data_IF_433675994239
#
_entry.id   IF_433675994239
#
_cell.length_a   1.000
_cell.length_b   1.000
_cell.length_c   1.000
_cell.angle_alpha   90.00
_cell.angle_beta   90.00
_cell.angle_gamma   90.00
#
_symmetry.space_group_name_H-M   'P 1'
#
loop_
_entity.id
_entity.type
_entity.pdbx_description
1 polymer ?
#
# COMPACT_ATOMS: atom_id res chain seq x y z
N UNK A 1 -2.97 13.98 -76.96
CA UNK A 1 -3.37 14.74 -76.20
C UNK A 1 -4.03 14.45 -75.40
N UNK A 2 -4.07 13.55 -74.66
CA UNK A 2 -4.89 13.39 -73.83
C UNK A 2 -4.92 14.28 -72.18
N UNK A 3 -6.13 14.47 -71.44
CA UNK A 3 -6.09 15.03 -70.30
C UNK A 3 -6.42 13.92 -69.20
N UNK A 4 -5.34 13.98 -68.09
CA UNK A 4 -5.42 13.16 -67.11
C UNK A 4 -6.31 14.11 -65.94
N UNK A 5 -7.54 13.72 -65.84
CA UNK A 5 -8.42 13.98 -64.68
C UNK A 5 -8.29 13.53 -63.14
N UNK A 6 -7.38 13.96 -62.24
CA UNK A 6 -7.17 13.24 -61.41
C UNK A 6 -8.08 13.97 -60.22
N UNK A 7 -9.25 12.97 -59.84
CA UNK A 7 -10.36 13.83 -58.75
C UNK A 7 -9.54 13.38 -57.67
N UNK A 8 -9.62 14.61 -56.90
CA UNK A 8 -9.34 14.74 -55.47
C UNK A 8 -10.68 14.32 -54.23
N UNK A 9 -10.32 12.64 -54.10
CA UNK A 9 -11.06 12.44 -52.94
C UNK A 9 -10.49 13.34 -51.69
N UNK A 10 -11.39 14.46 -51.53
CA UNK A 10 -11.72 15.11 -49.89
C UNK A 10 -12.03 13.96 -48.87
N UNK A 11 -11.65 13.53 -47.98
CA UNK A 11 -11.67 12.49 -47.08
C UNK A 11 -12.10 13.85 -45.63
N UNK A 12 -13.27 14.36 -45.61
CA UNK A 12 -13.37 14.72 -44.35
C UNK A 12 -13.94 13.97 -43.38
N UNK A 13 -13.01 14.34 -42.09
CA UNK A 13 -13.08 13.17 -40.96
C UNK A 13 -14.37 13.96 -39.86
N UNK A 14 -15.47 13.72 -40.20
CA UNK A 14 -16.45 13.90 -38.66
C UNK A 14 -16.55 12.89 -37.54
N UNK A 15 -15.30 13.31 -36.74
CA UNK A 15 -15.41 13.29 -35.41
C UNK A 15 -16.38 13.30 -34.58
N UNK A 16 -17.06 12.59 -34.38
CA UNK A 16 -17.81 12.67 -33.17
C UNK A 16 -17.55 13.23 -31.91
N UNK A 17 -18.69 14.89 -32.03
CA UNK A 17 -18.75 15.30 -31.13
C UNK A 17 -18.31 14.78 -29.21
N UNK A 18 -17.09 14.82 -28.77
CA UNK A 18 -16.19 14.37 -27.65
C UNK A 18 -17.47 14.99 -26.58
N UNK A 19 -18.11 15.08 -26.05
CA UNK A 19 -18.81 15.51 -24.65
C UNK A 19 -17.72 15.98 -24.19
N UNK A 20 -17.90 16.89 -23.46
CA UNK A 20 -16.80 17.69 -22.08
C UNK A 20 -15.89 16.96 -21.36
N UNK A 21 -14.57 16.41 -21.70
CA UNK A 21 -14.30 15.36 -20.60
C UNK A 21 -13.85 16.20 -19.50
N UNK A 22 -14.43 15.88 -18.23
CA UNK A 22 -13.73 16.53 -16.74
C UNK A 22 -12.25 16.23 -16.94
N UNK A 23 -11.86 17.17 -17.65
CA UNK A 23 -9.93 17.41 -18.02
C UNK A 23 -9.59 17.68 -16.47
N UNK A 24 -8.91 16.68 -15.86
CA UNK A 24 -8.24 16.86 -14.67
C UNK A 24 -8.13 15.65 -13.57
N UNK A 25 -9.68 15.06 -13.41
CA UNK A 25 -9.47 14.19 -12.31
C UNK A 25 -9.23 12.85 -12.85
N UNK A 26 -8.29 11.85 -12.55
CA UNK A 26 -7.89 10.34 -12.88
C UNK A 26 -9.39 9.59 -12.63
N UNK A 27 -10.14 9.15 -13.26
CA UNK A 27 -11.65 8.61 -12.99
C UNK A 27 -11.39 7.71 -11.56
N UNK A 28 -10.25 6.94 -11.84
CA UNK A 28 -10.31 6.06 -11.01
C UNK A 28 -9.45 6.26 -9.48
N UNK A 29 -8.55 7.86 -9.14
CA UNK A 29 -8.77 8.62 -8.01
C UNK A 29 -10.30 8.95 -7.90
N UNK A 30 -10.97 9.37 -8.34
CA UNK A 30 -12.22 9.59 -7.74
C UNK A 30 -13.18 8.55 -7.63
N UNK A 31 -13.52 7.44 -8.10
CA UNK A 31 -13.98 6.12 -7.44
C UNK A 31 -13.58 5.39 -6.39
N UNK A 32 -11.95 5.94 -6.46
CA UNK A 32 -11.42 5.53 -4.88
C UNK A 32 -12.26 6.56 -3.67
N UNK A 33 -11.94 7.91 -3.92
CA UNK A 33 -12.34 8.95 -3.17
C UNK A 33 -13.83 8.43 -2.90
N UNK A 34 -14.95 8.22 -3.61
CA UNK A 34 -16.38 8.20 -3.43
C UNK A 34 -16.20 6.84 -2.93
N UNK A 35 -16.02 5.78 -3.18
CA UNK A 35 -15.74 4.12 -2.40
C UNK A 35 -15.53 4.63 -0.65
N UNK A 36 -14.53 5.48 -0.64
CA UNK A 36 -14.13 5.98 0.76
C UNK A 36 -15.18 6.53 1.63
N UNK A 37 -15.66 7.49 0.69
CA UNK A 37 -16.98 8.26 1.60
C UNK A 37 -17.96 7.60 1.96
N UNK A 38 -18.78 6.50 0.93
CA UNK A 38 -19.90 5.42 0.94
C UNK A 38 -19.97 4.87 2.04
N UNK A 39 -18.46 3.70 2.10
CA UNK A 39 -18.18 3.62 3.25
C UNK A 39 -18.16 3.44 4.55
N UNK A 40 -17.43 4.96 4.71
CA UNK A 40 -17.47 6.00 6.06
C UNK A 40 -18.72 6.20 6.58
N UNK A 41 -19.53 6.71 5.52
CA UNK A 41 -20.83 7.18 5.55
C UNK A 41 -22.05 6.15 6.09
N UNK A 42 -21.73 4.73 5.46
CA UNK A 42 -22.27 3.62 5.26
C UNK A 42 -22.22 3.02 7.16
N UNK A 43 -21.05 2.95 7.22
CA UNK A 43 -20.87 2.62 8.89
C UNK A 43 -21.49 3.54 9.84
N UNK A 44 -21.23 4.54 9.54
CA UNK A 44 -21.69 6.03 10.71
C UNK A 44 -22.94 5.81 10.67
N UNK A 45 -24.10 5.60 9.90
CA UNK A 45 -25.33 5.03 9.54
C UNK A 45 -25.61 4.40 10.62
N UNK A 46 -24.77 3.28 10.83
CA UNK A 46 -25.31 1.64 10.67
C UNK A 46 -24.61 1.57 12.49
N UNK A 47 -23.65 2.72 12.56
CA UNK A 47 -23.13 2.39 13.98
C UNK A 47 -23.83 3.66 14.90
N UNK A 48 -24.76 4.51 14.41
CA UNK A 48 -25.42 5.38 15.18
C UNK A 48 -24.05 6.95 15.76
N UNK A 49 -23.30 6.78 14.69
CA UNK A 49 -21.85 7.69 14.74
C UNK A 49 -20.86 7.32 15.24
N UNK A 50 -21.01 5.81 15.88
CA UNK A 50 -19.27 5.96 16.57
C UNK A 50 -18.55 5.04 15.62
N UNK A 51 -18.88 5.12 14.45
CA UNK A 51 -17.81 5.01 13.59
C UNK A 51 -16.65 5.98 13.32
N UNK A 52 -17.30 7.22 13.35
CA UNK A 52 -16.41 8.43 13.24
C UNK A 52 -15.83 9.21 14.26
N UNK A 53 -15.98 8.35 15.59
CA UNK A 53 -15.42 8.68 17.01
C UNK A 53 -13.89 8.67 16.77
N UNK A 54 -13.19 9.83 17.25
CA UNK A 54 -11.92 9.68 17.17
C UNK A 54 -10.99 8.77 17.69
N UNK A 55 -11.75 7.46 18.79
CA UNK A 55 -11.00 6.45 19.48
C UNK A 55 -11.00 5.19 18.07
N UNK A 56 -12.19 5.33 17.07
CA UNK A 56 -12.15 4.11 16.34
C UNK A 56 -11.53 4.79 15.27
N UNK A 57 -11.31 5.95 14.80
CA UNK A 57 -10.82 6.53 13.51
C UNK A 57 -8.93 6.44 14.19
N UNK A 58 -8.72 6.84 15.24
CA UNK A 58 -7.27 6.29 15.71
C UNK A 58 -6.96 4.60 15.55
N UNK A 59 -8.30 3.79 15.85
CA UNK A 59 -7.80 2.35 15.64
C UNK A 59 -7.79 2.04 14.51
N UNK A 60 -9.13 2.50 12.92
CA UNK A 60 -8.70 2.11 12.26
C UNK A 60 -7.37 2.75 11.13
N UNK A 61 -6.99 3.79 11.35
CA UNK A 61 -5.60 4.11 10.81
C UNK A 61 -4.54 3.20 11.76
N UNK A 62 -4.36 2.78 12.67
CA UNK A 62 -3.20 2.11 13.34
C UNK A 62 -3.40 0.67 12.14
N UNK A 63 -4.67 0.05 12.12
CA UNK A 63 -5.22 -0.91 11.04
C UNK A 63 -4.86 -0.76 9.50
N UNK A 64 -4.98 0.41 9.11
CA UNK A 64 -4.64 0.60 7.71
C UNK A 64 -2.57 0.86 8.23
N UNK A 65 -2.15 1.09 9.23
CA UNK A 65 -0.59 0.96 8.63
C UNK A 65 -0.45 -0.18 8.68
N UNK A 66 -0.92 -1.26 8.97
CA UNK A 66 -0.20 -2.52 9.00
C UNK A 66 -0.22 -2.98 7.21
N UNK A 67 -1.97 -2.63 7.04
CA UNK A 67 -2.17 -3.42 5.53
C UNK A 67 -1.13 -2.00 4.56
N UNK A 68 -1.21 -1.36 4.60
CA UNK A 68 -0.74 0.17 3.87
C UNK A 68 1.10 -0.20 3.74
N UNK A 69 1.64 -0.54 5.33
CA UNK A 69 3.24 -1.28 4.91
C UNK A 69 3.27 -2.72 4.22
N UNK A 70 2.40 -3.37 4.35
CA UNK A 70 2.10 -4.64 3.37
C UNK A 70 2.13 -3.98 1.80
N UNK A 71 0.94 -2.84 1.70
CA UNK A 71 0.63 -3.03 0.35
C UNK A 71 1.76 -1.61 -0.31
N UNK A 72 2.38 -1.66 0.69
CA UNK A 72 3.88 -0.46 -0.26
C UNK A 72 4.86 -1.62 -0.74
N UNK A 73 5.00 -2.39 0.30
CA UNK A 73 6.08 -3.70 -0.43
C UNK A 73 5.30 -4.69 -1.95
N UNK A 74 4.01 -4.94 -1.61
CA UNK A 74 3.59 -5.48 -2.57
C UNK A 74 3.12 -4.92 -4.14
N UNK A 75 2.86 -3.60 -3.56
CA UNK A 75 2.58 -2.81 -5.14
C UNK A 75 4.09 -2.59 -5.90
N UNK A 76 5.44 -3.25 -5.55
CA UNK A 76 6.35 -3.48 -6.08
C UNK A 76 6.52 -4.31 -6.60
N UNK A 77 6.14 -5.58 -5.74
CA UNK A 77 6.08 -7.17 -6.58
C UNK A 77 4.98 -7.19 -7.61
N UNK A 78 3.69 -7.01 -7.45
CA UNK A 78 3.05 -6.25 -8.34
C UNK A 78 3.10 -6.23 -9.82
N UNK A 79 3.77 -4.55 -9.76
CA UNK A 79 3.86 -3.81 -10.94
C UNK A 79 5.34 -4.53 -11.57
N UNK A 80 6.48 -5.55 -11.00
CA UNK A 80 7.17 -6.22 -11.53
C UNK A 80 6.86 -7.50 -12.31
N UNK A 81 5.20 -7.52 -12.32
CA UNK A 81 4.71 -8.81 -12.77
C UNK A 81 4.71 -9.98 -12.43
N UNK A 82 4.68 -10.29 -10.99
CA UNK A 82 4.62 -10.93 -9.83
C UNK A 82 4.35 -10.95 -8.58
N UNK A 83 3.60 -12.04 -7.91
CA UNK A 83 2.55 -12.23 -6.68
C UNK A 83 3.46 -12.90 -5.66
N UNK A 84 3.15 -12.23 -4.61
CA UNK A 84 3.94 -13.20 -3.63
C UNK A 84 2.60 -13.01 -2.36
N UNK A 85 2.10 -14.31 -1.99
CA UNK A 85 1.41 -14.92 -1.03
C UNK A 85 1.73 -15.11 0.24
N UNK A 86 3.30 -15.34 0.15
CA UNK A 86 3.89 -15.75 1.48
C UNK A 86 3.59 -14.22 2.76
N UNK A 87 3.22 -13.28 2.03
CA UNK A 87 3.59 -11.66 2.99
C UNK A 87 2.49 -12.10 4.26
N UNK A 88 1.22 -12.35 4.43
CA UNK A 88 0.74 -12.59 5.58
C UNK A 88 1.51 -13.70 6.58
N UNK A 89 1.79 -14.67 6.08
CA UNK A 89 2.47 -15.83 6.74
C UNK A 89 3.75 -15.67 7.27
N UNK A 90 4.25 -14.62 6.17
CA UNK A 90 5.92 -14.00 6.68
C UNK A 90 5.88 -12.76 7.73
N UNK A 91 4.80 -12.19 7.59
CA UNK A 91 4.29 -11.01 8.36
C UNK A 91 3.88 -11.88 9.87
N UNK A 92 3.31 -13.07 10.20
CA UNK A 92 3.00 -13.87 11.45
C UNK A 92 4.38 -14.31 12.23
N UNK A 93 5.23 -14.55 11.25
CA UNK A 93 6.46 -15.59 11.31
C UNK A 93 7.51 -14.14 12.13
N UNK A 94 7.24 -13.28 11.42
CA UNK A 94 8.64 -11.70 11.75
C UNK A 94 7.64 -11.70 13.29
N UNK A 95 6.63 -11.18 12.95
CA UNK A 95 6.07 -10.37 14.89
C UNK A 95 6.25 -11.48 15.18
N UNK A 96 6.09 -12.82 15.28
CA UNK A 96 6.29 -13.81 16.30
C UNK A 96 7.69 -14.04 16.91
N UNK A 97 8.69 -14.21 15.67
CA UNK A 97 9.64 -13.74 16.23
C UNK A 97 10.47 -12.86 16.96
N UNK A 98 9.90 -11.68 16.76
CA UNK A 98 10.32 -10.60 17.40
C UNK A 98 9.60 -10.55 18.94
N UNK A 99 8.46 -11.26 19.22
CA UNK A 99 8.04 -11.82 20.27
C UNK A 99 8.54 -12.53 21.14
N UNK A 100 9.67 -13.55 20.37
CA UNK A 100 10.00 -14.45 21.05
C UNK A 100 11.66 -14.01 21.56
N UNK A 101 12.11 -12.78 21.11
CA UNK A 101 13.63 -12.25 21.00
C UNK A 101 13.33 -11.46 22.45
N UNK A 102 11.99 -9.97 22.31
CA UNK A 102 11.59 -9.67 23.29
C UNK A 102 11.11 -10.51 24.66
N UNK A 103 10.40 -11.63 24.40
CA UNK A 103 9.85 -12.56 25.48
C UNK A 103 10.87 -13.29 26.54
N UNK A 104 10.89 -14.38 25.49
CA UNK A 104 12.01 -15.48 25.79
C UNK A 104 13.22 -15.54 25.67
N UNK A 105 13.51 -14.54 25.02
CA UNK A 105 15.21 -14.10 25.33
C UNK A 105 15.71 -13.18 25.96
N UNK A 106 14.72 -12.33 26.28
CA UNK A 106 15.00 -10.88 26.92
C UNK A 106 15.44 -9.87 26.04
N UNK A 107 15.86 -10.12 24.76
CA UNK A 107 17.02 -9.07 24.14
C UNK A 107 16.16 -7.58 24.24
N UNK A 108 17.50 -6.42 24.02
CA UNK A 108 17.16 -4.95 24.05
C UNK A 108 16.13 -4.76 22.69
N UNK A 109 15.27 -4.17 22.43
CA UNK A 109 14.59 -3.76 21.53
C UNK A 109 15.21 -3.25 20.52
N UNK A 110 16.43 -2.78 20.50
CA UNK A 110 16.81 -2.29 19.48
C UNK A 110 17.39 -3.69 18.33
N UNK A 111 17.99 -4.55 19.35
CA UNK A 111 18.09 -6.01 18.50
C UNK A 111 17.59 -6.98 18.16
N UNK A 112 16.06 -6.71 18.80
CA UNK A 112 14.81 -7.27 17.90
C UNK A 112 14.60 -6.70 17.07
N UNK A 113 14.18 -5.36 16.72
CA UNK A 113 14.04 -4.64 15.67
C UNK A 113 15.24 -5.55 14.14
N UNK A 114 16.47 -4.72 15.13
CA UNK A 114 17.48 -5.32 14.04
C UNK A 114 17.54 -6.26 13.15
N UNK A 115 17.00 -7.34 14.16
CA UNK A 115 17.36 -8.76 13.39
C UNK A 115 15.89 -9.06 12.99
N UNK A 116 14.89 -9.06 13.25
CA UNK A 116 13.31 -8.49 12.63
C UNK A 116 13.99 -8.63 11.17
N UNK A 117 14.23 -7.23 11.03
CA UNK A 117 14.32 -6.66 9.62
C UNK A 117 15.39 -7.00 8.97
N UNK A 118 16.49 -7.76 9.29
CA UNK A 118 17.37 -8.63 8.60
C UNK A 118 16.80 -10.02 8.41
N UNK A 119 16.14 -10.51 9.39
CA UNK A 119 15.47 -11.47 8.71
C UNK A 119 14.37 -11.69 8.01
N UNK A 120 13.45 -10.71 7.67
CA UNK A 120 12.24 -10.22 6.75
C UNK A 120 13.06 -9.84 5.46
N UNK A 121 14.01 -9.20 5.35
CA UNK A 121 14.90 -9.15 4.27
C UNK A 121 15.44 -10.17 3.81
N UNK A 122 16.24 -10.71 4.41
CA UNK A 122 16.64 -12.30 3.79
C UNK A 122 15.19 -13.19 3.41
N UNK A 123 14.58 -13.43 4.05
CA UNK A 123 13.12 -14.41 3.64
C UNK A 123 12.58 -14.12 1.71
N UNK A 124 12.56 -12.09 2.11
CA UNK A 124 11.89 -11.66 0.86
C UNK A 124 13.30 -12.30 -0.19
N UNK A 125 14.22 -12.07 0.09
CA UNK A 125 15.62 -12.05 -0.76
C UNK A 125 15.50 -13.78 -1.00
N UNK A 126 15.10 -14.74 -0.48
CA UNK A 126 14.89 -16.12 -0.56
C UNK A 126 14.03 -16.58 -1.22
N UNK A 127 13.22 -15.74 -1.34
CA UNK A 127 11.55 -15.65 -2.42
C UNK A 127 12.23 -15.38 -3.71
N UNK A 128 12.42 -14.42 -3.59
CA UNK A 128 13.30 -12.97 -4.88
C UNK A 128 14.54 -14.07 -5.79
N UNK A 129 15.42 -15.10 -4.87
CA UNK A 129 16.40 -15.67 -5.74
C UNK A 129 15.77 -17.27 -6.53
N UNK A 130 14.46 -17.91 -5.62
CA UNK A 130 13.70 -18.77 -6.53
C UNK A 130 13.15 -18.13 -7.52
N UNK A 131 12.44 -17.20 -7.72
CA UNK A 131 11.77 -16.46 -8.93
C UNK A 131 13.08 -15.71 -9.74
N UNK A 132 13.52 -15.27 -9.43
CA UNK A 132 14.62 -14.59 -10.47
C UNK A 132 15.30 -15.37 -10.94
N UNK A 133 16.28 -16.11 -10.17
CA UNK A 133 17.61 -16.76 -10.51
C UNK A 133 17.11 -18.14 -11.04
N UNK A 134 16.00 -19.25 -10.42
CA UNK A 134 15.26 -20.37 -10.19
C UNK A 134 14.81 -20.34 -11.88
N UNK A 135 13.77 -19.05 -11.95
CA UNK A 135 12.94 -19.37 -12.83
C UNK A 135 11.73 -19.84 -12.19
N UNK A 136 11.43 -19.73 -11.50
CA UNK A 136 10.30 -20.84 -10.42
C UNK A 136 9.60 -19.75 -10.52
N UNK A 137 8.07 -20.00 -10.69
CA UNK A 137 6.41 -19.42 -10.72
C UNK A 137 6.36 -18.19 -9.20
N UNK A 138 6.46 -17.40 -9.37
CA UNK A 138 6.69 -16.29 -7.95
C UNK A 138 5.25 -17.13 -7.18
N UNK A 139 3.97 -17.47 -7.81
CA UNK A 139 2.84 -17.97 -7.18
C UNK A 139 3.13 -19.23 -6.11
N UNK A 140 4.21 -20.16 -7.18
CA UNK A 140 4.34 -21.59 -6.35
C UNK A 140 5.26 -21.47 -5.36
N UNK A 141 6.55 -20.09 -5.58
CA UNK A 141 7.13 -20.38 -4.75
C UNK A 141 6.83 -19.59 -3.39
N UNK A 142 6.00 -18.20 -3.62
CA UNK A 142 5.18 -17.98 -2.11
C UNK A 142 3.71 -18.56 -1.41
N UNK A 143 3.59 -19.55 -2.66
CA UNK A 143 2.45 -20.81 -1.77
C UNK A 143 2.98 -21.60 -0.62
N UNK A 144 4.44 -21.72 -1.32
CA UNK A 144 5.61 -22.79 -0.63
C UNK A 144 5.80 -22.16 0.72
N UNK A 145 6.32 -21.03 0.42
CA UNK A 145 7.12 -20.12 1.11
C UNK A 145 5.55 -19.52 2.67
N UNK A 146 4.45 -19.76 2.38
CA UNK A 146 3.21 -19.04 3.33
C UNK A 146 3.10 -20.48 4.42
N UNK A 147 2.87 -21.81 3.23
CA UNK A 147 3.00 -22.97 4.02
C UNK A 147 3.88 -22.96 4.93
N UNK A 148 5.64 -22.90 4.36
CA UNK A 148 6.50 -23.03 5.52
C UNK A 148 6.99 -22.08 6.21
N UNK A 149 6.58 -20.89 6.76
CA UNK A 149 6.68 -19.64 7.45
C UNK A 149 5.55 -19.62 8.56
N UNK A 150 4.43 -20.52 8.42
CA UNK A 150 3.07 -20.45 9.30
C UNK A 150 3.72 -22.18 9.73
N UNK A 151 4.45 -22.37 9.09
CA UNK A 151 4.62 -24.23 9.72
C UNK A 151 5.95 -23.92 11.29
N UNK A 152 6.71 -23.11 10.40
CA UNK A 152 7.79 -22.71 10.93
C UNK A 152 7.64 -21.72 12.43
N UNK A 153 6.42 -20.37 12.35
CA UNK A 153 5.83 -20.04 13.52
C UNK A 153 4.88 -21.14 14.27
N UNK A 154 4.13 -22.02 14.06
CA UNK A 154 3.72 -23.14 14.84
C UNK A 154 4.27 -23.73 15.38
N UNK A 155 5.42 -23.99 14.73
CA UNK A 155 6.46 -25.40 15.49
C UNK A 155 7.15 -25.11 16.40
N UNK A 156 7.86 -23.91 16.56
CA UNK A 156 8.87 -22.75 16.94
C UNK A 156 7.62 -22.51 18.81
N UNK A 157 6.44 -21.91 18.15
CA UNK A 157 5.63 -21.62 19.35
C UNK A 157 4.40 -22.83 20.40
N UNK A 158 5.11 -23.96 19.66
CA UNK A 158 3.76 -24.93 19.77
C UNK A 158 2.55 -24.57 19.95
N UNK A 159 1.90 -23.43 18.79
CA UNK A 159 1.04 -23.46 18.35
C UNK A 159 -0.16 -22.64 19.36
N UNK A 160 1.43 -22.18 20.50
CA UNK A 160 0.55 -21.06 21.77
C UNK A 160 1.31 -19.39 21.35
N UNK A 161 0.33 -18.22 21.74
CA UNK A 161 0.38 -17.11 22.02
C UNK A 161 1.90 -16.82 22.77
N UNK A 162 3.08 -16.04 22.53
CA UNK A 162 4.03 -15.23 23.00
C UNK A 162 3.62 -14.57 23.42
N UNK A 163 3.47 -14.16 25.23
CA UNK A 163 2.97 -12.91 25.46
C UNK A 163 3.00 -12.63 27.29
N UNK A 164 3.01 -11.52 27.61
CA UNK A 164 3.44 -10.50 27.35
C UNK A 164 4.39 -9.78 26.57
N UNK A 165 4.14 -8.93 25.28
CA UNK A 165 5.81 -8.51 25.02
C UNK A 165 5.78 -7.26 26.01
N UNK A 166 7.17 -7.09 26.05
CA UNK A 166 7.62 -5.89 26.88
C UNK A 166 7.15 -4.64 27.19
N UNK A 167 6.74 -3.63 27.99
CA UNK A 167 6.45 -1.99 27.63
C UNK A 167 7.02 -1.24 26.42
N UNK A 168 8.69 -1.54 25.99
CA UNK A 168 9.22 -0.96 24.79
C UNK A 168 9.04 -1.71 23.47
N UNK A 169 8.90 -2.83 23.22
CA UNK A 169 8.35 -3.60 22.29
C UNK A 169 6.70 -3.19 22.29
N UNK A 170 5.77 -2.89 22.93
CA UNK A 170 4.34 -2.27 22.92
C UNK A 170 4.40 -1.12 22.28
N UNK A 171 5.21 0.19 22.86
CA UNK A 171 5.29 1.26 22.17
C UNK A 171 5.55 1.34 20.78
N UNK A 172 6.08 0.62 19.87
CA UNK A 172 6.06 0.43 18.41
C UNK A 172 4.89 0.57 17.87
N UNK A 173 3.95 -0.18 18.13
CA UNK A 173 2.44 -0.04 17.90
C UNK A 173 1.13 0.48 19.02
N UNK A 174 1.59 0.86 20.00
CA UNK A 174 0.43 1.55 20.79
C UNK A 174 0.64 2.72 20.96
N UNK A 175 2.02 3.21 21.02
CA UNK A 175 2.12 4.82 21.26
C UNK A 175 1.41 5.49 20.46
N UNK A 176 1.76 6.85 21.20
CA UNK A 176 1.14 8.09 20.23
C UNK A 176 1.91 9.44 20.48
N UNK A 177 2.20 10.29 19.31
CA UNK A 177 2.98 11.41 19.38
C UNK A 177 1.88 12.41 20.80
N UNK A 178 2.42 13.24 21.42
CA UNK A 178 1.79 14.26 22.35
C UNK A 178 1.70 15.27 21.10
N UNK A 179 -0.10 15.72 21.57
CA UNK A 179 -0.70 16.76 20.81
C UNK A 179 -0.07 18.05 19.89
N UNK A 180 1.20 18.28 20.68
CA UNK A 180 1.78 19.59 20.03
C UNK A 180 3.05 19.33 18.67
N UNK A 181 3.34 17.85 19.45
CA UNK A 181 4.45 17.50 18.42
C UNK A 181 4.02 16.75 17.22
N UNK A 182 2.74 16.26 17.28
CA UNK A 182 1.98 15.37 16.24
C UNK A 182 1.16 17.01 15.00
N UNK A 183 0.69 17.93 15.46
CA UNK A 183 0.13 19.07 14.94
C UNK A 183 1.60 19.84 14.28
N UNK A 184 2.05 19.72 14.70
CA UNK A 184 3.65 20.29 14.35
C UNK A 184 4.52 19.78 13.12
N UNK A 185 4.46 18.21 13.43
CA UNK A 185 4.44 17.56 12.29
C UNK A 185 3.84 17.98 11.16
N UNK A 186 2.50 17.47 11.33
CA UNK A 186 1.48 17.53 10.30
C UNK A 186 1.63 19.48 9.55
N UNK A 187 1.81 20.45 10.12
CA UNK A 187 1.67 21.50 9.72
C UNK A 187 3.37 21.87 9.09
N UNK A 188 4.38 21.38 9.36
CA UNK A 188 5.58 21.26 9.03
C UNK A 188 5.62 20.38 7.51
N UNK A 189 5.05 19.35 7.68
CA UNK A 189 4.92 18.01 6.51
C UNK A 189 4.31 19.09 5.29
N UNK A 190 3.06 19.62 5.87
CA UNK A 190 2.20 20.40 4.42
C UNK A 190 2.45 21.39 4.15
N UNK A 191 3.81 22.18 5.15
CA UNK A 191 4.05 23.20 4.50
C UNK A 191 5.41 22.83 3.57
N UNK A 192 6.45 21.59 3.74
CA UNK A 192 7.17 21.08 2.65
C UNK A 192 6.74 20.62 1.65
N UNK A 193 5.49 19.58 1.67
CA UNK A 193 4.61 19.34 0.66
C UNK A 193 4.09 20.57 -0.50
N UNK A 194 3.44 21.85 0.01
CA UNK A 194 3.61 22.46 -0.79
C UNK A 194 4.85 23.46 -1.60
N UNK A 195 5.50 23.72 -0.57
CA UNK A 195 6.61 24.26 -1.35
C UNK A 195 7.38 23.33 -2.35
N UNK A 196 7.03 22.12 -2.43
CA UNK A 196 7.84 21.09 -3.49
C UNK A 196 6.53 21.09 -4.11
N UNK A 197 5.47 21.17 -4.27
CA UNK A 197 4.47 21.13 -5.50
C UNK A 197 4.58 22.75 -6.46
N UNK A 198 4.48 23.67 -5.48
CA UNK A 198 4.98 25.03 -6.40
C UNK A 198 6.37 25.27 -6.70
N UNK A 199 7.79 24.49 -6.32
CA UNK A 199 8.69 24.80 -7.39
C UNK A 199 8.95 23.39 -8.02
N UNK A 200 7.90 22.50 -8.10
CA UNK A 200 7.81 22.05 -9.38
C UNK A 200 6.30 22.72 -10.33
N UNK A 201 6.09 23.01 -10.22
CA UNK A 201 5.11 24.06 -11.28
C UNK A 201 6.00 24.87 -11.92
N UNK A 202 6.84 26.05 -11.02
CA UNK A 202 7.91 26.83 -11.40
C UNK A 202 8.56 26.46 -12.45
N UNK A 203 9.62 24.99 -12.24
CA UNK A 203 10.30 24.87 -13.07
C UNK A 203 9.12 23.98 -14.34
N UNK A 204 7.99 23.41 -14.49
CA UNK A 204 7.41 23.23 -15.37
C UNK A 204 7.00 24.79 -16.21
N UNK A 205 6.95 25.82 -15.73
CA UNK A 205 6.21 27.06 -15.99
C UNK A 205 7.45 27.41 -16.79
N UNK A 206 8.92 27.37 -16.08
CA UNK A 206 10.38 27.62 -16.87
C UNK A 206 10.65 26.91 -18.23
N UNK A 207 9.86 25.58 -18.41
CA UNK A 207 9.95 25.07 -19.94
C UNK A 207 9.24 25.25 -20.32
N UNK A 208 8.05 26.02 -20.31
CA UNK A 208 7.28 26.31 -21.35
C UNK A 208 5.77 25.20 -21.42
N UNK A 209 5.80 24.30 -20.49
CA UNK A 209 5.15 23.24 -20.23
C UNK A 209 3.49 23.76 -19.57
N UNK A 210 2.46 22.77 -20.21
CA UNK A 210 1.39 23.24 -19.70
C UNK A 210 0.72 23.08 -18.13
N UNK A 211 0.43 24.08 -17.21
CA UNK A 211 0.17 23.63 -15.69
C UNK A 211 -0.96 24.15 -16.02
N UNK A 212 -1.70 23.60 -14.78
CA UNK A 212 -3.46 23.49 -14.08
C UNK A 212 -3.28 25.36 -13.97
N UNK A 213 -4.53 25.75 -13.63
CA UNK A 213 -4.66 27.34 -13.25
C UNK A 213 -4.24 27.23 -11.66
N UNK A 214 -3.48 28.44 -11.81
CA UNK A 214 -3.04 28.74 -10.14
C UNK A 214 -4.12 28.62 -9.02
N UNK A 215 -5.78 28.72 -9.04
CA UNK A 215 -6.49 29.01 -8.44
C UNK A 215 -6.93 27.45 -8.25
N UNK A 216 -7.01 27.00 -8.90
CA UNK A 216 -7.31 25.37 -9.18
C UNK A 216 -5.83 24.16 -8.01
N UNK A 217 -4.85 25.12 -8.36
CA UNK A 217 -3.94 24.20 -8.08
C UNK A 217 -4.01 24.94 -5.88
N UNK A 218 -4.11 25.68 -5.54
CA UNK A 218 -4.51 26.48 -4.71
C UNK A 218 -5.85 26.10 -3.82
N UNK A 219 -6.59 25.55 -4.56
CA UNK A 219 -8.31 24.93 -4.32
C UNK A 219 -7.78 23.67 -3.78
N UNK A 220 -6.89 22.82 -4.11
CA UNK A 220 -6.57 21.53 -4.26
C UNK A 220 -5.62 21.56 -2.87
N UNK A 221 -4.50 22.50 -2.78
CA UNK A 221 -3.73 22.51 -1.75
C UNK A 221 -4.41 22.28 0.08
N UNK A 222 -5.40 23.48 -0.60
CA UNK A 222 -6.30 23.43 0.74
C UNK A 222 -7.25 22.74 1.34
N UNK A 223 -7.94 22.39 0.20
CA UNK A 223 -8.59 20.71 0.70
C UNK A 223 -7.35 19.67 1.70
N UNK A 224 -6.78 19.28 0.73
CA UNK A 224 -5.37 18.30 0.96
C UNK A 224 -4.99 19.26 2.47
N UNK A 225 -4.55 20.23 2.96
CA UNK A 225 -4.46 20.83 4.58
C UNK A 225 -5.40 20.75 5.35
N UNK A 226 -6.72 20.94 4.59
CA UNK A 226 -7.95 20.92 5.47
C UNK A 226 -8.34 19.06 6.35
N UNK A 227 -7.96 18.38 5.21
CA UNK A 227 -8.27 16.48 5.22
C UNK A 227 -7.36 16.74 6.26
N UNK A 228 -5.47 17.18 5.99
CA UNK A 228 -4.54 16.09 6.80
C UNK A 228 -4.86 16.85 8.35
N UNK A 229 -4.77 18.42 8.54
CA UNK A 229 -4.80 18.75 9.66
C UNK A 229 -5.68 18.56 10.56
N UNK A 230 -7.24 18.55 9.38
CA UNK A 230 -8.59 17.96 10.80
C UNK A 230 -8.69 16.95 11.30
N UNK A 231 -7.86 15.63 10.50
CA UNK A 231 -7.87 14.55 10.93
C UNK A 231 -6.48 14.47 12.00
N UNK A 232 -5.75 15.44 12.01
CA UNK A 232 -4.64 15.45 12.88
C UNK A 232 -5.94 16.26 14.59
N UNK A 233 -5.96 17.25 14.42
CA UNK A 233 -7.30 18.01 15.12
C UNK A 233 -7.84 16.63 16.09
N UNK A 234 -8.76 16.20 15.25
CA UNK A 234 -9.75 14.96 15.44
C UNK A 234 -9.15 13.67 16.29
N UNK A 235 -7.48 13.69 15.69
CA UNK A 235 -7.08 12.40 16.70
C UNK A 235 -6.58 13.06 17.81
N UNK A 236 -6.21 14.40 17.99
CA UNK A 236 -5.91 14.67 19.18
C UNK A 236 -6.85 14.83 20.54
N UNK A 237 -8.23 14.76 20.17
CA UNK A 237 -9.62 14.51 20.75
C UNK A 237 -9.25 13.21 21.41
N UNK A 238 -8.53 12.15 21.15
CA UNK A 238 -8.16 11.02 21.73
C UNK A 238 -7.15 10.85 22.35
N UNK A 239 -5.84 10.54 21.82
CA UNK A 239 -4.66 10.25 22.27
C UNK A 239 -3.25 11.19 21.18
N UNK A 240 -3.43 11.79 20.24
CA UNK A 240 -3.09 12.61 19.62
C UNK A 240 -2.65 11.43 17.90
N UNK A 241 -1.52 11.52 17.22
CA UNK A 241 -1.18 10.63 15.89
C UNK A 241 -0.62 9.47 16.33
N UNK A 242 -0.80 7.89 15.98
CA UNK A 242 -0.59 6.59 16.92
C UNK A 242 1.04 6.70 15.70
N UNK A 243 1.84 6.23 16.35
CA UNK A 243 3.22 5.79 15.78
C UNK A 243 2.90 5.01 14.85
N UNK A 244 2.20 4.36 14.56
CA UNK A 244 2.55 3.53 13.38
C UNK A 244 2.13 4.14 12.12
N UNK A 245 1.58 5.19 12.09
CA UNK A 245 0.97 6.18 11.06
C UNK A 245 2.02 6.56 10.41
N UNK A 246 3.10 7.20 11.01
CA UNK A 246 4.41 7.68 11.30
C UNK A 246 5.12 6.58 10.07
N UNK A 247 5.32 5.70 10.77
CA UNK A 247 6.13 4.67 10.24
C UNK A 247 5.56 4.63 8.46
N UNK A 248 4.16 4.43 8.50
CA UNK A 248 3.36 4.08 7.17
C UNK A 248 3.43 5.52 6.55
N UNK A 249 3.34 6.66 6.61
CA UNK A 249 3.66 7.98 6.12
C UNK A 249 5.34 7.68 5.60
N UNK A 250 6.50 7.62 6.58
CA UNK A 250 7.64 7.47 6.21
C UNK A 250 8.05 6.46 4.92
N UNK A 251 7.54 5.39 4.75
CA UNK A 251 7.65 4.29 4.35
C UNK A 251 6.81 4.90 3.08
N UNK A 252 5.45 5.44 2.98
CA UNK A 252 4.90 5.96 1.76
C UNK A 252 5.23 6.97 0.97
N UNK A 253 6.27 7.41 1.41
CA UNK A 253 7.09 8.90 0.70
C UNK A 253 8.18 8.28 0.66
N UNK A 254 8.88 7.26 0.94
CA UNK A 254 10.31 6.68 0.77
C UNK A 254 9.55 5.67 -0.45
N UNK A 255 8.41 5.09 -0.45
CA UNK A 255 8.31 4.01 -1.49
C UNK A 255 7.70 4.98 -2.59
N UNK A 256 7.13 6.42 -2.65
CA UNK A 256 6.60 7.03 -3.76
C UNK A 256 8.04 7.79 -4.69
N UNK A 257 9.18 8.01 -3.64
CA UNK A 257 10.46 8.39 -4.25
C UNK A 257 11.26 7.09 -4.69
N UNK A 258 11.61 6.19 -4.69
CA UNK A 258 11.73 4.80 -5.07
C UNK A 258 11.02 4.62 -6.59
N UNK A 259 9.57 5.15 -6.63
CA UNK A 259 8.94 4.15 -7.60
C UNK A 259 9.08 5.04 -8.83
N UNK A 260 9.10 6.84 -8.35
CA UNK A 260 8.84 7.60 -8.81
C UNK A 260 10.25 8.44 -9.29
N UNK A 261 11.12 8.76 -8.19
CA UNK A 261 13.11 9.15 -8.70
C UNK A 261 13.65 8.53 -8.94
N UNK A 262 14.02 7.30 -8.73
CA UNK A 262 15.19 6.05 -8.92
C UNK A 262 14.76 5.52 -10.14
N UNK A 263 16.25 4.71 -10.44
CA UNK A 263 16.41 4.30 -11.77
C UNK A 263 15.97 2.39 -11.27
N UNK A 264 15.56 2.33 -10.15
CA UNK A 264 15.32 0.93 -9.79
C UNK A 264 13.79 1.07 -9.52
N UNK A 265 13.00 2.02 -9.41
CA UNK A 265 11.22 2.05 -10.01
C UNK A 265 11.19 2.24 -11.57
N UNK A 266 11.70 2.79 -12.43
CA UNK A 266 12.15 3.22 -13.81
C UNK A 266 12.21 1.42 -14.27
N UNK A 267 13.18 0.66 -13.71
CA UNK A 267 13.36 -0.70 -14.32
C UNK A 267 12.42 -1.58 -13.32
N UNK A 268 11.54 -1.77 -12.01
CA UNK A 268 10.51 -2.71 -12.44
C UNK A 268 9.10 -2.10 -12.88
N UNK A 269 9.06 -0.91 -13.44
CA UNK A 269 7.95 -0.60 -14.83
C UNK A 269 8.27 -0.92 -15.76
N UNK A 270 9.15 -0.60 -15.88
CA UNK A 270 9.75 -1.89 -17.60
C UNK A 270 9.77 -2.98 -17.79
N UNK A 271 10.53 -3.92 -16.60
CA UNK A 271 10.17 -5.03 -16.22
C UNK A 271 8.69 -5.51 -16.15
N UNK A 272 7.37 -4.88 -15.56
CA UNK A 272 6.30 -5.70 -15.45
C UNK A 272 5.71 -4.80 -16.94
N UNK A 273 6.32 -3.71 -17.75
CA UNK A 273 5.49 -3.57 -18.99
C UNK A 273 5.85 -4.44 -20.20
N UNK A 274 7.37 -4.92 -20.24
CA UNK A 274 7.47 -5.81 -20.99
C UNK A 274 8.71 -6.32 -20.68
N UNK A 275 9.03 -7.81 -20.15
CA UNK A 275 9.84 -8.31 -20.01
C UNK A 275 11.30 -8.46 -20.84
N UNK A 276 10.66 -8.65 -22.36
CA UNK A 276 11.96 -8.65 -23.38
C UNK A 276 12.59 -7.48 -23.64
N UNK A 277 11.58 -7.00 -24.17
CA UNK A 277 12.45 -5.20 -24.46
C UNK A 277 13.35 -4.33 -22.73
N UNK A 278 13.00 -4.67 -21.32
CA UNK A 278 13.49 -4.38 -20.93
C UNK A 278 14.93 -4.70 -20.80
N UNK A 279 14.90 -6.38 -20.94
CA UNK A 279 16.22 -7.23 -21.08
C UNK A 279 16.98 -6.59 -22.39
N UNK A 280 16.36 -6.60 -23.38
CA UNK A 280 16.91 -5.98 -24.79
C UNK A 280 17.87 -4.63 -24.38
N UNK A 281 17.14 -3.88 -23.42
CA UNK A 281 17.38 -2.78 -22.88
C UNK A 281 18.64 -2.49 -22.25
N UNK A 282 19.19 -3.80 -21.74
CA UNK A 282 20.42 -3.92 -20.96
C UNK A 282 20.20 -4.15 -18.89
N UNK A 283 18.58 -3.96 -18.89
CA UNK A 283 18.01 -4.40 -17.59
C UNK A 283 18.17 -5.36 -17.05
N UNK A 284 19.14 -5.48 -15.97
CA UNK A 284 19.50 -6.88 -15.03
C UNK A 284 17.95 -7.21 -14.50
N UNK A 285 17.10 -8.08 -15.11
CA UNK A 285 15.83 -8.74 -14.22
C UNK A 285 16.02 -9.51 -13.27
N UNK A 286 16.94 -10.35 -13.20
CA UNK A 286 17.00 -11.02 -12.06
C UNK A 286 17.34 -10.11 -10.68
N UNK A 287 18.64 -9.45 -10.60
CA UNK A 287 18.99 -8.44 -9.62
C UNK A 287 18.08 -7.59 -9.29
N UNK A 288 16.97 -7.20 -10.09
CA UNK A 288 15.99 -6.09 -10.25
C UNK A 288 14.76 -6.94 -9.39
N UNK A 289 14.19 -8.35 -9.82
CA UNK A 289 13.28 -9.14 -8.98
C UNK A 289 13.37 -9.54 -7.71
N UNK A 290 15.46 -9.51 -7.28
CA UNK A 290 15.38 -9.90 -6.31
C UNK A 290 15.38 -8.83 -5.13
N UNK A 291 15.79 -7.87 -5.61
CA UNK A 291 15.90 -6.78 -4.43
C UNK A 291 14.08 -6.44 -4.44
N UNK A 292 13.07 -6.54 -5.38
CA UNK A 292 12.07 -6.27 -5.03
C UNK A 292 11.15 -7.15 -4.02
N UNK A 293 11.59 -8.58 -4.58
CA UNK A 293 11.32 -9.13 -3.07
C UNK A 293 12.06 -9.14 -1.70
N UNK A 294 13.40 -8.64 -1.99
CA UNK A 294 13.52 -8.54 -0.65
C UNK A 294 13.11 -7.17 0.42
N UNK A 295 13.02 -6.07 -0.47
CA UNK A 295 12.23 -4.84 0.20
C UNK A 295 11.05 -4.79 0.68
N UNK A 296 10.33 -5.88 -0.54
CA UNK A 296 8.89 -6.26 0.32
C UNK A 296 8.94 -7.61 1.29
N UNK A 297 9.69 -8.28 1.74
CA UNK A 297 10.30 -8.76 2.97
C UNK A 297 10.56 -8.09 4.44
N UNK A 298 11.17 -6.54 3.66
CA UNK A 298 11.72 -5.65 4.83
C UNK A 298 10.42 -4.83 5.20
N UNK A 299 9.46 -4.82 3.83
CA UNK A 299 8.42 -4.10 4.26
C UNK A 299 7.11 -4.84 5.45
N UNK A 300 7.23 -6.53 5.13
CA UNK A 300 6.64 -7.38 5.69
C UNK A 300 7.02 -7.09 7.01
N UNK A 301 8.44 -7.57 7.57
CA UNK A 301 8.94 -7.45 9.26
C UNK A 301 8.40 -6.23 9.65
N UNK A 302 8.33 -4.53 8.94
CA UNK A 302 7.79 -3.56 9.48
C UNK A 302 6.24 -3.70 10.24
N UNK A 303 5.86 -4.42 9.21
CA UNK A 303 3.86 -4.57 9.40
C UNK A 303 4.40 -5.58 10.46
N UNK A 304 4.94 -6.51 10.34
CA UNK A 304 5.02 -7.66 11.42
C UNK A 304 5.53 -7.47 12.84
N UNK A 305 6.50 -5.68 13.33
CA UNK A 305 6.51 -5.79 14.49
C UNK A 305 5.73 -4.67 14.77
N UNK A 306 4.64 -3.72 13.85
CA UNK A 306 3.91 -3.45 14.46
C UNK A 306 2.60 -3.80 14.61
N UNK A 307 2.31 -5.09 14.41
CA UNK A 307 1.36 -5.79 14.52
C UNK A 307 1.11 -6.61 16.04
N UNK A 308 2.67 -7.22 16.37
CA UNK A 308 2.32 -8.01 17.49
C UNK A 308 2.89 -6.82 18.73
N UNK A 309 3.52 -5.71 18.39
CA UNK A 309 3.51 -4.69 19.08
C UNK A 309 2.10 -4.29 19.26
N UNK A 310 0.57 -4.15 18.34
CA UNK A 310 -0.20 -3.56 18.91
C UNK A 310 -1.22 -4.68 19.59
N UNK A 311 -0.63 -6.33 19.17
CA UNK A 311 -0.86 -6.64 20.09
C UNK A 311 -1.33 -7.40 21.03
N UNK A 312 0.03 -6.85 21.69
CA UNK A 312 1.15 -7.04 22.42
C UNK A 312 1.42 -8.22 22.54
N UNK A 313 1.39 -9.26 21.79
CA UNK A 313 1.41 -10.74 21.77
C UNK A 313 2.28 -11.11 20.19
N UNK A 314 2.95 -12.15 20.27
CA UNK A 314 2.90 -12.82 19.00
C UNK A 314 2.03 -13.77 18.64
N UNK A 315 1.40 -13.85 17.85
CA UNK A 315 0.18 -15.10 17.61
C UNK A 315 0.14 -15.78 16.61
N UNK A 316 0.53 -17.38 16.94
CA UNK A 316 0.60 -18.04 15.45
C UNK A 316 -0.43 -18.01 14.51
N UNK A 317 -1.17 -17.35 14.87
CA UNK A 317 -2.56 -16.70 13.55
C UNK A 317 -2.61 -15.25 12.99
N UNK A 318 -1.49 -14.89 13.95
CA UNK A 318 -1.51 -13.36 13.12
C UNK A 318 -0.72 -13.61 11.59
N UNK A 319 -1.18 -12.52 10.63
CA UNK A 319 -1.48 -12.18 9.43
C UNK A 319 -2.15 -13.51 8.55
N UNK A 320 -2.96 -14.04 9.21
CA UNK A 320 -4.05 -14.65 8.21
C UNK A 320 -4.95 -13.65 7.75
N UNK A 321 -4.47 -14.53 6.09
CA UNK A 321 -5.34 -13.62 4.76
C UNK A 321 -4.68 -12.40 4.61
N UNK A 322 -3.62 -11.76 5.74
CA UNK A 322 -3.30 -10.71 5.29
C UNK A 322 -2.36 -10.26 3.79
N UNK A 323 -2.29 -11.37 3.06
CA UNK A 323 -1.90 -11.42 1.76
C UNK A 323 -2.69 -11.22 0.80
N UNK A 324 -4.17 -10.92 1.05
CA UNK A 324 -5.23 -10.71 0.39
C UNK A 324 -5.56 -9.65 0.15
N UNK A 325 -6.03 -9.76 1.53
CA UNK A 325 -6.13 -7.71 1.83
C UNK A 325 -4.70 -7.22 0.76
N UNK A 326 -3.66 -7.26 1.23
CA UNK A 326 -2.32 -6.51 0.47
C UNK A 326 -3.02 -6.43 -0.77
N UNK A 327 -2.86 -7.65 -1.70
CA UNK A 327 -3.36 -7.44 -3.18
C UNK A 327 -4.69 -6.81 -3.37
N UNK A 328 -5.63 -7.11 -2.61
CA UNK A 328 -6.63 -6.27 -3.21
C UNK A 328 -6.96 -4.48 -2.58
N UNK A 329 -5.94 -4.20 -2.18
CA UNK A 329 -4.80 -3.17 -1.70
C UNK A 329 -4.45 -2.24 -2.95
N UNK A 330 -3.44 -2.69 -3.35
CA UNK A 330 -3.27 -2.70 -4.52
C UNK A 330 -4.12 -2.94 -5.44
N UNK A 331 -4.88 -3.62 -6.43
CA UNK A 331 -5.60 -3.61 -7.35
C UNK A 331 -6.72 -2.73 -6.75
N UNK A 332 -7.40 -2.55 -6.04
CA UNK A 332 -8.73 -1.25 -5.69
C UNK A 332 -7.39 -0.01 -5.68
N UNK A 333 -6.01 0.39 -5.62
CA UNK A 333 -5.37 0.95 -5.51
C UNK A 333 -5.15 1.54 -7.02
N UNK A 334 -5.39 0.50 -8.10
CA UNK A 334 -5.48 0.88 -9.33
C UNK A 334 -3.93 0.09 -10.01
N UNK A 335 -2.92 -0.87 -9.26
CA UNK A 335 -2.27 -1.95 -9.52
C UNK A 335 -2.61 -2.68 -10.45
N UNK A 336 -2.18 -2.87 -11.79
CA UNK A 336 -2.54 -3.87 -12.89
C UNK A 336 -1.64 -5.15 -12.35
N UNK A 337 -2.48 -6.20 -11.73
CA UNK A 337 -1.77 -7.60 -11.65
C UNK A 337 -1.25 -8.23 -13.16
N UNK A 338 -1.45 -7.83 -14.21
CA UNK A 338 -0.06 -8.04 -15.28
C UNK A 338 1.04 -7.38 -15.40
N UNK A 339 1.18 -6.30 -14.36
CA UNK A 339 2.22 -5.45 -14.32
C UNK A 339 2.04 -4.70 -15.10
N UNK A 340 3.61 -3.58 -14.40
CA UNK A 340 3.58 -2.34 -15.76
C UNK A 340 3.13 -0.82 -15.32
N UNK A 341 2.03 -1.23 -14.44
CA UNK A 341 0.84 -0.36 -14.14
C UNK A 341 0.69 -0.63 -12.49
N UNK A 342 1.32 0.98 -11.92
CA UNK A 342 0.88 1.01 -10.41
C UNK A 342 0.85 2.12 -9.81
N UNK A 343 0.18 2.48 -8.92
CA UNK A 343 0.97 3.68 -7.93
C UNK A 343 0.62 3.00 -6.32
N UNK A 344 2.21 3.37 -5.31
CA UNK A 344 2.32 3.47 -4.35
C UNK A 344 1.60 3.99 -3.30
N UNK A 345 0.87 5.89 -3.80
CA UNK A 345 -0.29 6.04 -3.23
C UNK A 345 -1.65 5.46 -3.05
N UNK A 346 -1.98 5.06 -4.23
CA UNK A 346 -2.81 4.13 -4.74
C UNK A 346 -3.10 2.88 -3.88
N UNK A 347 -1.90 2.01 -3.57
CA UNK A 347 -1.85 1.11 -3.23
C UNK A 347 -2.44 1.12 -1.22
N UNK A 348 -1.51 2.19 -0.56
CA UNK A 348 -2.06 2.42 0.21
C UNK A 348 -3.57 3.44 0.64
N UNK A 349 -4.35 3.87 -0.16
CA UNK A 349 -5.21 4.53 -0.41
C UNK A 349 -6.17 3.26 -0.30
N UNK A 350 -6.09 1.87 -1.40
CA UNK A 350 -7.04 0.93 -1.25
C UNK A 350 -6.54 0.42 0.10
N UNK A 351 -5.17 0.12 0.76
CA UNK A 351 -5.40 -0.31 2.18
C UNK A 351 -6.29 0.03 3.13
N UNK A 352 -6.60 1.57 3.08
CA UNK A 352 -7.65 2.32 3.65
C UNK A 352 -8.81 1.67 3.56
N UNK A 353 -9.54 1.45 2.25
CA UNK A 353 -10.80 0.96 2.07
C UNK A 353 -10.71 -0.18 2.75
N UNK A 354 -9.72 -1.38 2.29
CA UNK A 354 -9.80 -2.47 3.33
C UNK A 354 -9.99 -2.69 4.76
N UNK A 355 -8.97 -1.60 5.50
CA UNK A 355 -9.27 -1.45 6.62
C UNK A 355 -10.62 -1.32 7.15
N UNK A 356 -10.92 0.05 6.77
CA UNK A 356 -12.38 0.56 6.75
C UNK A 356 -13.46 -0.43 6.91
N UNK A 357 -13.39 -1.09 5.71
CA UNK A 357 -14.51 -2.38 5.68
C UNK A 357 -14.08 -3.53 6.87
N UNK A 358 -12.98 -3.81 7.31
CA UNK A 358 -12.91 -4.91 8.13
C UNK A 358 -13.28 -4.14 9.77
N UNK A 359 -13.03 -2.95 9.91
CA UNK A 359 -13.04 -2.06 11.22
C UNK A 359 -14.62 -1.70 11.46
N UNK A 360 -15.30 -1.45 9.96
CA UNK A 360 -16.94 -1.55 10.47
C UNK A 360 -17.51 -2.54 10.61
N UNK A 361 -17.10 -3.63 9.70
CA UNK A 361 -17.89 -5.14 10.20
C UNK A 361 -17.43 -5.41 11.68
N UNK A 362 -15.96 -5.19 12.03
CA UNK A 362 -15.92 -5.89 13.46
C UNK A 362 -16.33 -5.03 14.71
N UNK A 363 -17.06 -3.87 14.15
CA UNK A 363 -17.60 -2.81 14.93
C UNK A 363 -19.37 -3.20 14.84
N UNK A 364 -19.76 -4.10 13.79
CA UNK A 364 -21.51 -4.38 13.77
C UNK A 364 -21.32 -5.82 14.16
N UNK A 365 -20.37 -6.59 15.11
CA UNK A 365 -19.67 -7.75 15.41
C UNK A 365 -20.14 -8.44 14.39
N UNK A 366 -19.84 -8.62 12.96
CA UNK A 366 -20.05 -9.50 11.92
C UNK A 366 -19.28 -10.32 12.11
N UNK A 367 -19.68 -12.10 11.98
CA UNK A 367 -18.97 -13.27 11.93
C UNK A 367 -18.05 -13.25 10.99
N UNK A 368 -16.58 -13.78 11.79
CA UNK A 368 -15.39 -13.62 11.09
C UNK A 368 -15.57 -14.41 10.08
N UNK A 369 -16.55 -15.60 9.74
CA UNK A 369 -16.66 -16.00 8.25
C UNK A 369 -17.58 -15.15 7.33
N UNK A 370 -18.29 -14.27 7.25
CA UNK A 370 -19.13 -13.74 6.61
C UNK A 370 -17.95 -12.21 6.41
N UNK A 371 -16.54 -11.81 6.85
CA UNK A 371 -15.88 -11.49 6.83
C UNK A 371 -15.02 -11.71 5.60
N UNK A 372 -14.63 -12.87 5.66
CA UNK A 372 -14.19 -13.37 4.39
C UNK A 372 -14.81 -13.88 3.39
N UNK A 373 -16.07 -13.86 3.52
CA UNK A 373 -17.03 -13.83 2.12
C UNK A 373 -16.88 -12.75 1.28
N UNK A 374 -17.16 -11.55 2.41
CA UNK A 374 -17.31 -10.13 1.68
C UNK A 374 -15.94 -9.55 0.84
N UNK A 375 -14.17 -10.16 1.59
CA UNK A 375 -13.48 -9.70 1.20
C UNK A 375 -12.88 -10.29 -0.04
N UNK A 376 -13.14 -11.68 -0.26
CA UNK A 376 -13.49 -12.53 -1.44
C UNK A 376 -14.10 -12.01 -2.70
N UNK A 377 -15.44 -11.29 -1.86
CA UNK A 377 -16.17 -10.89 -3.48
C UNK A 377 -15.77 -9.68 -3.76
N UNK A 378 -14.83 -8.95 -2.95
CA UNK A 378 -14.44 -7.55 -2.91
C UNK A 378 -13.05 -7.48 -4.03
N UNK A 379 -12.10 -8.71 -3.71
CA UNK A 379 -11.17 -9.05 -4.35
C UNK A 379 -11.38 -9.61 -5.73
N UNK A 380 -12.28 -9.97 -5.70
CA UNK A 380 -13.02 -10.80 -6.94
C UNK A 380 -13.32 -9.50 -8.18
N UNK A 381 -14.00 -8.77 -7.49
CA UNK A 381 -14.73 -7.69 -8.28
C UNK A 381 -13.67 -6.69 -8.47
N UNK A 382 -12.80 -6.42 -7.73
CA UNK A 382 -11.21 -5.69 -8.03
C UNK A 382 -10.48 -6.19 -9.52
N UNK A 383 -10.38 -7.12 -9.38
CA UNK A 383 -9.52 -8.35 -10.17
C UNK A 383 -10.59 -8.41 -11.92
N UNK A 384 -11.67 -8.04 -11.79
CA UNK A 384 -12.70 -8.50 -13.27
C UNK A 384 -12.46 -6.93 -13.34
N UNK A 385 -13.05 -6.01 -12.58
CA UNK A 385 -12.51 -4.63 -13.02
C UNK A 385 -11.61 -3.95 -13.82
N UNK A 386 -10.24 -4.92 -13.12
CA UNK A 386 -9.08 -4.49 -14.11
C UNK A 386 -8.85 -5.01 -15.34
N UNK A 387 -9.47 -6.56 -14.75
CA UNK A 387 -9.58 -7.38 -16.57
C UNK A 387 -10.18 -6.71 -17.36
N UNK A 388 -11.38 -6.28 -17.23
CA UNK A 388 -12.59 -5.52 -18.19
C UNK A 388 -12.06 -4.31 -18.74
N UNK A 389 -11.15 -3.39 -18.03
CA UNK A 389 -10.64 -2.08 -18.37
C UNK A 389 -10.00 -2.29 -19.46
N UNK A 390 -9.07 -3.36 -19.57
CA UNK A 390 -8.25 -3.79 -20.55
C UNK A 390 -8.36 -3.84 -21.97
N UNK A 391 -9.09 -4.62 -21.79
CA UNK A 391 -10.20 -5.91 -22.76
C UNK A 391 -11.05 -4.42 -24.00
N UNK A 392 -10.70 -3.27 -23.26
CA UNK A 392 -11.09 -2.28 -24.12
C UNK A 392 -10.04 -0.71 -24.72
N UNK A 393 -9.03 -1.14 -24.08
CA UNK A 393 -7.50 -0.37 -23.92
C UNK A 393 -7.13 -1.12 -25.45
#
# INVERSE_FOLDING_TARGET
MSKNTSSEIKLTPTAPAALPALKGLNLQVFVMIAAIVVIMLFFTWVTDGAYLSARNISNLLRQTAITGNLAVGMVFVIISAEIDLSVGSMMGLLGGAAAIFDVWLGWPLPLTILVTLVMGLLLGAWNGWWVAYRKVPSFIVTLAGMLAFRGILIGITNGTTVSPTSPAMSQIGQSYLPDGIGFGIGVVGMAVFIVWQWRGRMRRQALGLATSSSTAAVGRQAITAVIVLGAIWLLNDYRGVPTPVLILAALLLAGLFMATRTAFGRRIYAIGGNLEAARLSGINVERTKLAVFAINGLMVAIAGLILSSRLGAGSPSAGNIAELDAIAACVIGGTSLAGGIGSVAGAVMGAFIMSALDNGMSMMDVATFWQYIVKGAILLLAVWMDSATKRRA
#
